data_IF_439960329686
#
_entry.id   IF_439960329686
#
_cell.length_a   1.000
_cell.length_b   1.000
_cell.length_c   1.000
_cell.angle_alpha   90.00
_cell.angle_beta   90.00
_cell.angle_gamma   90.00
#
_symmetry.space_group_name_H-M   'P 1'
#
loop_
_entity.id
_entity.type
_entity.pdbx_description
1 polymer ?
#
# COMPACT_ATOMS: atom_id res chain seq x y z
N UNK A 1 14.77 -10.71 -29.58
CA UNK A 1 14.22 -11.32 -28.32
C UNK A 1 14.66 -10.53 -27.43
N UNK A 2 13.04 -9.55 -26.98
CA UNK A 2 13.61 -8.20 -26.48
C UNK A 2 14.14 -9.28 -24.49
N UNK A 3 15.17 -8.37 -24.24
CA UNK A 3 15.84 -8.30 -22.72
C UNK A 3 14.62 -8.08 -21.66
N UNK A 4 14.15 -8.59 -20.91
CA UNK A 4 13.17 -9.05 -19.77
C UNK A 4 14.13 -7.70 -19.08
N UNK A 5 13.83 -6.93 -18.39
CA UNK A 5 14.76 -6.06 -17.67
C UNK A 5 14.28 -6.81 -16.19
N UNK A 6 15.10 -7.31 -15.32
CA UNK A 6 14.22 -7.61 -14.37
C UNK A 6 14.43 -6.52 -13.30
N UNK A 7 13.23 -6.24 -13.20
CA UNK A 7 12.73 -5.06 -12.92
C UNK A 7 12.39 -4.63 -11.13
N UNK A 8 13.60 -4.97 -10.46
CA UNK A 8 13.36 -4.23 -8.88
C UNK A 8 12.40 -5.01 -7.70
N UNK A 9 12.25 -6.08 -8.13
CA UNK A 9 10.97 -7.24 -7.61
C UNK A 9 11.72 -7.92 -6.08
N UNK A 10 13.19 -7.00 -5.81
CA UNK A 10 13.60 -6.95 -4.39
C UNK A 10 13.40 -5.85 -3.40
N UNK A 11 12.18 -6.11 -2.96
CA UNK A 11 12.85 -5.47 -1.27
C UNK A 11 11.22 -5.11 -0.87
N UNK A 12 10.39 -5.16 -1.36
CA UNK A 12 9.07 -4.41 -0.41
C UNK A 12 8.51 -5.24 0.87
N UNK A 13 8.82 -6.41 0.29
CA UNK A 13 8.46 -7.76 1.61
C UNK A 13 9.81 -7.95 2.86
N UNK A 14 10.87 -7.38 2.19
CA UNK A 14 12.31 -7.23 2.76
C UNK A 14 12.56 -6.45 3.89
N UNK A 15 11.80 -5.44 3.23
CA UNK A 15 11.76 -4.00 3.78
C UNK A 15 10.77 -3.95 5.22
N UNK A 16 9.49 -4.51 4.45
CA UNK A 16 8.09 -4.28 5.77
C UNK A 16 8.72 -5.85 6.67
N UNK A 17 9.37 -6.53 6.46
CA UNK A 17 9.86 -8.15 7.35
C UNK A 17 10.70 -7.55 8.03
N UNK A 18 11.81 -6.52 7.57
CA UNK A 18 12.63 -6.22 8.55
C UNK A 18 12.37 -5.67 10.34
N UNK A 19 11.29 -5.28 10.12
CA UNK A 19 10.01 -4.65 11.35
C UNK A 19 8.47 -4.40 10.83
N UNK A 20 8.02 -5.13 10.97
CA UNK A 20 6.47 -5.38 10.80
C UNK A 20 5.51 -4.01 11.35
N UNK A 21 5.88 -4.51 12.84
CA UNK A 21 5.14 -3.30 13.65
C UNK A 21 5.73 -1.99 13.16
N UNK A 22 6.75 -1.51 13.58
CA UNK A 22 7.09 -0.29 13.12
C UNK A 22 7.24 0.44 11.73
N UNK A 23 7.01 -0.88 11.09
CA UNK A 23 6.43 -0.26 9.67
C UNK A 23 4.85 -0.02 9.37
N UNK A 24 4.19 -0.65 10.06
CA UNK A 24 2.50 -0.17 10.38
C UNK A 24 2.44 0.66 10.92
N UNK A 25 3.42 1.04 12.51
CA UNK A 25 3.37 2.33 13.23
C UNK A 25 3.68 3.79 12.54
N UNK A 26 4.60 3.09 11.79
CA UNK A 26 5.33 4.92 10.72
C UNK A 26 4.31 5.37 9.63
N UNK A 27 3.80 3.99 9.27
CA UNK A 27 2.70 4.75 7.61
C UNK A 27 1.36 4.78 8.59
N UNK A 28 0.74 4.76 9.38
CA UNK A 28 -0.86 4.68 10.09
C UNK A 28 -0.33 5.58 11.31
N UNK A 29 0.60 6.31 11.56
CA UNK A 29 0.73 6.79 12.90
C UNK A 29 -0.26 6.62 14.08
N UNK A 30 -0.22 5.32 14.52
CA UNK A 30 -0.93 4.81 15.88
C UNK A 30 -0.05 3.62 16.66
N UNK A 31 0.10 3.62 17.83
CA UNK A 31 0.97 3.31 18.54
C UNK A 31 0.38 1.83 18.79
N UNK A 32 0.92 1.45 20.18
CA UNK A 32 0.55 -0.36 19.92
C UNK A 32 -0.36 -1.40 19.16
N UNK A 33 1.00 -1.37 18.25
CA UNK A 33 0.28 -2.15 17.53
C UNK A 33 0.86 -3.84 16.94
N UNK A 34 -0.23 -4.56 17.28
CA UNK A 34 -0.35 -5.83 17.24
C UNK A 34 -0.46 -6.73 15.81
N UNK A 35 1.33 -7.01 15.41
CA UNK A 35 0.80 -7.56 13.86
C UNK A 35 0.76 -9.16 14.11
N UNK A 36 -0.69 -9.59 13.20
CA UNK A 36 -1.35 -11.15 13.23
C UNK A 36 -0.76 -11.47 11.89
N UNK A 37 -0.60 -11.16 10.86
CA UNK A 37 -0.13 -11.35 9.68
C UNK A 37 0.63 -10.85 8.65
N UNK A 38 1.42 -11.73 7.96
CA UNK A 38 2.14 -11.00 6.80
C UNK A 38 1.31 -11.65 5.51
N UNK A 39 0.72 -11.47 4.82
CA UNK A 39 -0.13 -12.22 3.33
C UNK A 39 0.47 -11.21 2.39
N UNK A 40 1.87 -12.08 1.98
CA UNK A 40 2.61 -11.52 0.91
C UNK A 40 1.96 -12.46 -0.29
N UNK A 41 1.82 -13.76 -0.72
CA UNK A 41 1.60 -14.58 -1.76
C UNK A 41 0.21 -14.55 -2.38
N UNK A 42 -1.02 -14.02 -1.25
CA UNK A 42 -2.73 -14.55 -1.34
C UNK A 42 -2.83 -13.32 -2.07
N UNK A 43 -2.15 -12.33 -2.42
CA UNK A 43 -2.49 -11.75 -3.87
C UNK A 43 -2.11 -11.97 -5.25
N UNK A 44 -1.71 -13.22 -5.17
CA UNK A 44 -1.13 -13.57 -6.51
C UNK A 44 -2.62 -13.92 -7.77
N UNK A 45 -3.69 -13.64 -7.36
CA UNK A 45 -4.58 -13.63 -8.55
C UNK A 45 -4.79 -12.52 -9.22
N UNK A 46 -4.30 -11.07 -8.62
CA UNK A 46 -3.87 -9.74 -8.89
C UNK A 46 -2.32 -9.74 -9.79
N UNK A 47 -1.93 -10.40 -10.20
CA UNK A 47 -0.78 -10.82 -10.75
C UNK A 47 0.16 -10.29 -10.51
N UNK A 48 0.48 -9.72 -9.66
CA UNK A 48 1.15 -8.31 -8.66
C UNK A 48 2.26 -9.06 -7.90
N UNK A 49 3.58 -8.99 -8.00
CA UNK A 49 4.64 -9.48 -6.97
C UNK A 49 5.00 -8.38 -5.90
N UNK A 50 4.81 -7.00 -6.01
CA UNK A 50 5.11 -6.14 -5.16
C UNK A 50 4.38 -5.83 -4.29
N UNK A 51 3.10 -5.96 -4.07
CA UNK A 51 2.00 -6.10 -2.76
C UNK A 51 1.72 -6.57 -1.43
N UNK A 52 2.17 -5.85 -0.28
CA UNK A 52 2.48 -6.71 0.82
C UNK A 52 1.04 -6.65 1.88
N UNK A 53 -0.04 -7.37 2.26
CA UNK A 53 -1.09 -6.98 3.14
C UNK A 53 -0.07 -7.36 4.64
N UNK A 54 -0.61 -6.32 5.56
CA UNK A 54 0.11 -6.34 7.05
C UNK A 54 -1.32 -7.18 8.07
N UNK A 55 -2.24 -7.77 8.21
CA UNK A 55 -2.75 -8.17 9.23
C UNK A 55 -2.50 -7.30 10.45
N UNK A 56 -3.33 -6.26 11.01
CA UNK A 56 -2.79 -5.59 12.29
C UNK A 56 -4.17 -5.36 13.33
N UNK A 57 -3.82 -5.12 14.35
CA UNK A 57 -4.74 -4.55 15.26
C UNK A 57 -4.01 -3.59 16.88
N UNK A 58 -5.01 -2.80 17.02
CA UNK A 58 -4.62 -1.63 17.98
C UNK A 58 -6.05 -2.84 19.45
N UNK A 59 -5.51 -2.05 20.83
CA UNK A 59 -7.20 -2.00 21.41
C UNK A 59 -8.23 -0.64 21.10
N UNK A 60 -8.18 0.19 20.01
CA UNK A 60 -8.77 1.08 19.84
C UNK A 60 -9.24 0.88 18.31
N UNK A 61 -8.58 0.08 17.55
CA UNK A 61 -9.61 -0.37 16.14
C UNK A 61 -9.62 -1.48 15.95
N UNK A 62 -9.68 -2.85 16.61
CA UNK A 62 -9.68 -3.70 16.13
C UNK A 62 -8.76 -4.47 15.51
N UNK A 63 -8.77 -5.04 14.70
CA UNK A 63 -8.15 -5.93 13.32
C UNK A 63 -8.95 -5.43 12.15
N UNK A 64 -7.17 -4.47 11.66
CA UNK A 64 -7.56 -4.11 10.28
C UNK A 64 -6.27 -4.54 9.49
N UNK A 65 -6.52 -4.06 7.87
CA UNK A 65 -5.61 -4.46 7.18
C UNK A 65 -4.52 -3.37 6.78
N UNK A 66 -3.51 -3.63 6.51
CA UNK A 66 -2.50 -2.12 5.92
C UNK A 66 -2.33 -2.26 4.32
N UNK A 67 -2.59 -1.97 3.13
CA UNK A 67 -2.23 -2.04 2.18
C UNK A 67 -1.49 -1.64 1.90
N UNK A 68 -0.29 -2.21 1.60
CA UNK A 68 1.44 -1.46 0.96
C UNK A 68 1.80 -2.28 -0.65
N UNK A 69 1.25 -0.90 -1.29
CA UNK A 69 2.19 -0.86 -2.86
C UNK A 69 3.42 0.13 -2.96
N UNK A 70 4.14 -0.49 -2.86
CA UNK A 70 5.49 -0.20 -3.25
C UNK A 70 5.66 0.35 -4.74
N UNK A 71 6.09 1.29 -5.10
CA UNK A 71 6.57 1.71 -6.50
C UNK A 71 7.80 2.70 -6.67
N UNK A 72 8.76 2.34 -7.43
CA UNK A 72 9.78 2.85 -8.05
C UNK A 72 9.98 4.27 -8.28
N UNK A 73 8.49 4.76 -9.25
CA UNK A 73 8.42 6.03 -9.19
C UNK A 73 6.77 6.00 -9.58
N UNK A 74 6.15 7.63 -9.07
CA UNK A 74 5.00 8.12 -9.41
C UNK A 74 4.16 7.64 -10.19
N UNK A 75 3.30 6.81 -10.35
CA UNK A 75 1.97 6.31 -11.28
C UNK A 75 0.89 7.08 -11.27
N UNK A 76 0.24 8.26 -12.32
CA UNK A 76 -0.92 8.49 -12.34
C UNK A 76 -2.07 8.22 -12.25
N UNK A 77 -2.08 6.13 -12.95
CA UNK A 77 -3.29 5.41 -12.64
C UNK A 77 -3.24 5.06 -11.32
N UNK A 78 -2.68 5.47 -9.94
CA UNK A 78 -2.77 4.53 -8.99
C UNK A 78 -3.94 4.90 -8.01
N UNK A 79 -4.33 5.97 -8.26
CA UNK A 79 -5.32 5.67 -7.27
C UNK A 79 -6.85 4.82 -8.14
N UNK A 80 -6.83 4.83 -9.30
CA UNK A 80 -7.47 3.49 -9.86
C UNK A 80 -7.45 2.12 -9.27
N UNK A 81 -6.33 2.03 -9.04
CA UNK A 81 -5.39 0.55 -8.54
C UNK A 81 -5.93 0.31 -6.98
N UNK A 82 -5.49 1.42 -6.54
CA UNK A 82 -5.47 1.71 -4.63
C UNK A 82 -7.60 1.70 -4.41
N UNK A 83 -7.85 1.90 -5.12
CA UNK A 83 -9.36 1.22 -4.94
C UNK A 83 -9.54 0.41 -5.33
N UNK A 84 -9.48 -0.61 -6.26
CA UNK A 84 -9.51 -1.84 -6.78
C UNK A 84 -9.25 -3.12 -5.47
N UNK A 85 -8.07 -2.37 -5.28
CA UNK A 85 -7.22 -3.48 -4.16
C UNK A 85 -7.54 -3.12 -2.88
N UNK A 86 -8.22 -2.05 -2.27
CA UNK A 86 -8.44 -2.07 -0.93
C UNK A 86 -10.12 -3.17 -0.84
N UNK A 87 -10.73 -2.22 -2.28
CA UNK A 87 -12.43 -3.34 -2.46
C UNK A 87 -12.27 -4.58 -2.26
N UNK A 88 -10.96 -5.31 -2.84
CA UNK A 88 -10.49 -6.84 -3.43
C UNK A 88 -10.19 -7.59 -1.83
N UNK A 89 -9.24 -6.19 -1.05
CA UNK A 89 -8.84 -7.02 0.34
C UNK A 89 -9.91 -6.94 1.42
N UNK A 90 -10.90 -5.78 1.35
CA UNK A 90 -11.94 -5.81 2.37
C UNK A 90 -12.83 -6.53 1.89
N UNK A 91 -13.28 -7.52 0.87
CA UNK A 91 -14.23 -8.09 0.29
C UNK A 91 -13.51 -9.74 0.97
N UNK A 92 -12.35 -9.85 0.07
CA UNK A 92 -11.88 -10.95 1.06
C UNK A 92 -11.72 -11.36 2.50
N UNK A 93 -11.49 -10.34 3.00
CA UNK A 93 -10.84 -10.33 4.62
C UNK A 93 -12.13 -10.35 5.23
N UNK A 94 -12.91 -9.89 5.12
CA UNK A 94 -13.95 -8.65 5.79
C UNK A 94 -13.60 -7.74 6.86
N UNK A 95 -12.06 -7.30 6.89
CA UNK A 95 -11.68 -6.53 7.64
C UNK A 95 -11.51 -4.94 7.21
N UNK A 96 -11.55 -3.71 7.89
CA UNK A 96 -10.87 -2.44 7.32
C UNK A 96 -9.67 -2.29 6.70
N UNK A 97 -9.66 -1.76 5.43
CA UNK A 97 -7.97 -1.61 5.01
C UNK A 97 -7.96 -0.27 4.67
N UNK A 98 -6.60 0.27 5.31
CA UNK A 98 -5.93 1.37 5.06
C UNK A 98 -4.90 0.85 4.35
N UNK A 99 -5.09 1.68 3.11
CA UNK A 99 -4.13 1.91 2.00
C UNK A 99 -2.84 2.59 1.81
N UNK A 100 -2.09 2.26 1.17
CA UNK A 100 -0.94 2.77 1.78
C UNK A 100 -0.13 2.16 -0.37
N UNK A 101 0.28 4.15 -0.36
CA UNK A 101 1.40 3.61 -1.63
C UNK A 101 2.61 4.59 -1.32
N UNK A 102 4.00 3.81 -1.48
CA UNK A 102 4.94 4.29 -1.20
C UNK A 102 5.61 4.45 -2.77
N UNK A 103 5.96 5.83 -2.68
CA UNK A 103 7.02 5.80 -3.67
C UNK A 103 8.72 6.01 -3.31
N UNK A 104 9.40 5.10 -3.62
CA UNK A 104 10.80 5.48 -3.53
C UNK A 104 11.53 6.24 -3.82
N UNK A 105 11.44 6.55 -5.18
CA UNK A 105 12.15 7.87 -5.80
C UNK A 105 11.01 8.93 -5.59
N UNK A 106 11.54 10.32 -5.65
CA UNK A 106 10.44 10.94 -4.80
C UNK A 106 9.86 12.00 -6.42
N UNK A 107 8.52 12.08 -6.57
CA UNK A 107 8.47 12.25 -7.70
C UNK A 107 8.57 14.06 -7.98
N UNK A 108 8.44 14.31 -9.11
CA UNK A 108 9.21 15.72 -9.64
C UNK A 108 7.91 16.61 -8.39
N UNK A 109 8.99 17.76 -8.18
CA UNK A 109 8.14 18.60 -7.10
C UNK A 109 7.11 19.58 -7.78
N UNK A 110 7.07 19.55 -9.40
CA UNK A 110 5.66 20.19 -10.05
C UNK A 110 4.68 18.96 -10.16
N UNK A 111 4.53 17.49 -9.91
CA UNK A 111 3.28 16.52 -10.13
C UNK A 111 2.94 16.30 -8.80
N UNK A 112 1.53 17.02 -8.96
CA UNK A 112 0.64 16.90 -7.96
C UNK A 112 0.39 15.42 -7.54
N UNK A 113 0.89 15.23 -6.31
CA UNK A 113 0.25 13.86 -5.93
C UNK A 113 -1.01 13.52 -5.07
N UNK A 114 -2.10 13.22 -5.46
CA UNK A 114 -3.67 12.78 -5.32
C UNK A 114 -3.31 11.55 -4.03
N UNK A 115 -4.11 11.42 -2.99
CA UNK A 115 -4.33 10.86 -2.21
C UNK A 115 -5.91 10.22 -1.75
N UNK A 116 -6.65 10.58 -3.42
CA UNK A 116 -7.76 10.01 -3.61
C UNK A 116 -8.17 9.65 -5.01
N UNK A 117 -8.91 8.71 -5.25
CA UNK A 117 -9.55 8.35 -6.11
C UNK A 117 -10.94 8.61 -6.25
N UNK A 118 -11.46 9.34 -6.90
CA UNK A 118 -12.73 10.34 -7.40
C UNK A 118 -13.70 9.60 -9.03
N UNK A 119 -14.54 8.66 -8.89
CA UNK A 119 -15.28 8.71 -10.45
C UNK A 119 -16.65 9.22 -10.20
N UNK A 120 -17.17 8.98 -11.47
CA UNK A 120 -18.85 9.49 -11.81
C UNK A 120 -18.94 9.36 -12.87
N UNK A 121 -20.34 7.91 -12.84
CA UNK A 121 -21.02 7.32 -13.65
C UNK A 121 -22.14 7.57 -13.56
N UNK A 122 -23.25 8.04 -14.74
CA UNK A 122 -24.52 8.33 -14.65
C UNK A 122 -24.81 8.14 -13.11
N UNK A 123 -24.27 9.26 -12.68
CA UNK A 123 -24.60 9.72 -11.13
C UNK A 123 -24.30 8.75 -9.86
N UNK A 124 -23.72 7.38 -10.27
CA UNK A 124 -23.29 6.98 -9.52
C UNK A 124 -21.41 7.37 -9.10
N UNK A 125 -21.32 7.38 -7.69
CA UNK A 125 -20.17 8.56 -7.43
C UNK A 125 -19.16 7.45 -6.43
N UNK A 126 -17.91 7.14 -7.02
CA UNK A 126 -17.09 6.25 -6.23
C UNK A 126 -15.70 7.02 -5.68
N UNK A 127 -15.13 6.35 -4.52
CA UNK A 127 -14.39 6.77 -3.27
C UNK A 127 -13.18 6.13 -3.13
N UNK A 128 -12.18 6.44 -3.32
CA UNK A 128 -11.22 5.49 -2.60
C UNK A 128 -10.52 6.88 -2.06
N UNK A 129 -10.17 6.89 -0.42
CA UNK A 129 -8.91 7.36 0.21
C UNK A 129 -7.80 6.80 0.16
N UNK A 130 -6.12 6.67 0.16
CA UNK A 130 -5.34 6.63 0.60
C UNK A 130 -4.27 7.27 0.82
N UNK A 131 -3.32 6.71 1.76
CA UNK A 131 -1.74 7.10 1.89
C UNK A 131 -0.72 7.25 1.41
N UNK A 132 -0.45 8.54 0.27
CA UNK A 132 0.63 8.56 -0.29
C UNK A 132 1.65 9.05 0.25
N UNK A 133 3.20 7.82 0.79
CA UNK A 133 3.96 8.38 1.48
C UNK A 133 5.37 8.52 0.37
N UNK A 134 6.06 8.93 0.31
CA UNK A 134 7.52 8.94 0.45
C UNK A 134 8.35 8.16 0.81
N UNK A 135 9.67 7.13 0.41
CA UNK A 135 10.49 6.83 1.10
C UNK A 135 11.38 7.32 1.67
N UNK A 136 11.30 8.69 1.75
CA UNK A 136 12.72 9.14 2.05
C UNK A 136 13.17 9.10 3.38
N UNK A 137 11.91 9.13 4.53
CA UNK A 137 11.87 9.32 5.45
C UNK A 137 12.42 7.58 6.60
N UNK A 138 12.00 6.92 6.08
CA UNK A 138 12.01 5.29 6.27
C UNK A 138 13.11 4.31 6.06
N UNK A 139 13.64 4.69 4.92
CA UNK A 139 14.62 4.04 4.23
C UNK A 139 16.45 4.95 5.18
N UNK A 140 15.66 5.88 5.44
CA UNK A 140 17.16 6.72 5.48
C UNK A 140 17.11 6.31 7.20
N UNK A 141 16.18 6.01 8.64
CA UNK A 141 16.15 5.95 10.15
C UNK A 141 16.36 4.27 9.92
N UNK A 142 16.32 3.07 9.47
CA UNK A 142 16.50 2.02 9.83
C UNK A 142 17.54 0.96 8.70
#
# INVERSE_FOLDING_TARGET
MAKKTKKVDISSKRIIGISPTRWVEWVTEITNVTIKEIASSDFQWLSREGDVLVSASTPDHGEFLVLNEMQLRYDAEMPRRMRAYAGLAEEKYKKPVYPVLINILRPNPKTKIVNRYESEFLNLKAYQDYIPMDNGQWIMDN
#
